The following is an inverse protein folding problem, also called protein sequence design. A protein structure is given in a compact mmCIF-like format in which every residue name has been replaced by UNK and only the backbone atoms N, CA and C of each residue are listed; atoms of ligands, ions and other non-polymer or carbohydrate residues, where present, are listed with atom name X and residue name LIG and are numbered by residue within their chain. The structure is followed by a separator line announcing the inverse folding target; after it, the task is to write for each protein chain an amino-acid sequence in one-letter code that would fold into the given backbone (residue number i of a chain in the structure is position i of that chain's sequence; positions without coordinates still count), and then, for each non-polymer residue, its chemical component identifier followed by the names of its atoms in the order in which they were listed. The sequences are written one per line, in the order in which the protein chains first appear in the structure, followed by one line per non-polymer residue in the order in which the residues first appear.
data_IF_447265419940
#
_entry.id   IF_447265419940
#
_cell.length_a   1.000
_cell.length_b   1.000
_cell.length_c   1.000
_cell.angle_alpha   90.00
_cell.angle_beta   90.00
_cell.angle_gamma   90.00
#
_symmetry.space_group_name_H-M   'P 1'
#
loop_
_entity.id
_entity.type
_entity.pdbx_description
1 polymer ?
#
# COMPACT_ATOMS: atom_id res chain seq x y z
N UNK A 1 0.20 -45.43 46.76
CA UNK A 1 0.06 -43.73 46.15
C UNK A 1 1.58 -43.07 45.91
N UNK A 2 2.57 -43.58 45.25
CA UNK A 2 4.02 -43.82 44.89
C UNK A 2 4.18 -44.12 43.48
N UNK A 3 3.74 -44.25 42.60
CA UNK A 3 3.83 -44.75 41.31
C UNK A 3 3.11 -43.53 40.14
N UNK A 4 2.67 -42.66 40.60
CA UNK A 4 1.91 -41.74 39.85
C UNK A 4 2.80 -40.29 39.85
N UNK A 5 3.69 -40.34 40.53
CA UNK A 5 4.99 -38.73 40.43
C UNK A 5 6.03 -39.66 39.07
N UNK A 6 6.05 -40.71 38.92
CA UNK A 6 7.32 -41.43 38.42
C UNK A 6 6.94 -41.22 36.51
N UNK A 7 5.84 -41.46 36.31
CA UNK A 7 5.20 -41.20 34.83
C UNK A 7 5.18 -40.02 34.28
N UNK A 8 5.18 -38.44 35.12
CA UNK A 8 5.14 -37.27 35.39
C UNK A 8 6.46 -36.68 34.41
N UNK A 9 7.73 -37.11 35.32
CA UNK A 9 8.69 -36.77 35.09
C UNK A 9 9.42 -37.22 33.88
N UNK A 10 9.29 -38.59 33.38
CA UNK A 10 9.29 -39.29 32.08
C UNK A 10 8.87 -38.39 31.17
N UNK A 11 7.49 -38.14 31.46
CA UNK A 11 6.65 -37.20 29.86
C UNK A 11 7.30 -35.71 29.74
N UNK A 12 7.56 -35.39 30.99
CA UNK A 12 8.32 -33.80 30.80
C UNK A 12 9.32 -33.93 30.50
N UNK A 13 10.07 -34.83 30.76
CA UNK A 13 11.72 -35.07 29.56
C UNK A 13 11.23 -35.98 28.50
N UNK A 14 10.68 -36.27 27.68
CA UNK A 14 10.36 -36.82 26.48
C UNK A 14 9.78 -35.32 25.92
N UNK A 15 8.90 -34.39 26.30
CA UNK A 15 8.66 -33.55 25.77
C UNK A 15 9.54 -32.26 25.40
N UNK A 16 10.67 -32.52 26.74
CA UNK A 16 11.37 -31.07 26.20
C UNK A 16 12.54 -31.74 25.18
N UNK A 17 12.97 -33.16 25.23
CA UNK A 17 13.66 -33.64 23.99
C UNK A 17 12.90 -33.35 22.91
N UNK A 18 11.30 -33.54 22.78
CA UNK A 18 11.38 -33.82 21.15
C UNK A 18 10.95 -31.89 20.72
N UNK A 19 10.66 -30.39 21.74
CA UNK A 19 11.35 -29.64 21.75
C UNK A 19 12.74 -28.93 20.81
N UNK A 20 13.78 -29.44 21.88
CA UNK A 20 14.78 -29.40 21.47
C UNK A 20 15.37 -30.12 19.81
N UNK A 21 14.52 -30.61 19.65
CA UNK A 21 14.50 -31.66 18.34
C UNK A 21 13.94 -30.89 17.42
N UNK A 22 12.95 -30.30 17.71
CA UNK A 22 12.55 -29.63 16.93
C UNK A 22 12.65 -28.13 16.56
N UNK A 23 13.05 -27.63 17.52
CA UNK A 23 14.17 -26.24 17.63
C UNK A 23 15.15 -26.78 16.28
N UNK A 24 16.15 -27.55 16.45
CA UNK A 24 17.05 -27.77 15.81
C UNK A 24 16.78 -28.30 14.01
N UNK A 25 15.76 -28.90 13.81
CA UNK A 25 15.09 -29.12 12.83
C UNK A 25 14.81 -27.90 12.51
N UNK A 26 14.10 -27.15 12.91
CA UNK A 26 13.78 -25.58 12.62
C UNK A 26 14.87 -25.22 12.18
N UNK A 27 15.83 -24.76 13.06
CA UNK A 27 17.32 -24.00 12.45
C UNK A 27 17.93 -24.35 11.31
N UNK A 28 17.84 -25.97 11.64
CA UNK A 28 18.22 -26.50 10.03
C UNK A 28 17.65 -26.17 8.99
N UNK A 29 16.26 -26.19 9.11
CA UNK A 29 15.65 -25.79 7.52
C UNK A 29 15.87 -24.07 7.12
N UNK A 30 16.00 -23.25 8.06
CA UNK A 30 16.31 -21.72 8.12
C UNK A 30 17.61 -21.49 7.33
N UNK A 31 18.56 -22.60 7.74
CA UNK A 31 19.79 -22.82 7.26
C UNK A 31 19.57 -23.10 5.63
N UNK A 32 18.74 -24.40 5.75
CA UNK A 32 18.87 -24.64 4.29
C UNK A 32 17.81 -23.80 3.31
N UNK A 33 17.71 -23.21 3.74
CA UNK A 33 16.69 -21.88 2.78
C UNK A 33 17.28 -20.91 2.57
N UNK A 34 18.48 -20.34 3.15
CA UNK A 34 19.51 -19.58 3.23
C UNK A 34 21.09 -19.79 2.16
N UNK A 35 20.90 -21.30 2.79
CA UNK A 35 22.43 -21.89 1.74
C UNK A 35 21.96 -22.22 0.63
N UNK A 36 21.22 -22.46 -0.16
CA UNK A 36 20.07 -22.31 -0.97
C UNK A 36 20.11 -20.99 -2.04
N UNK A 37 21.49 -20.52 -2.04
CA UNK A 37 20.85 -19.30 -3.23
C UNK A 37 20.35 -19.37 -4.62
N UNK A 38 19.26 -18.38 -4.86
CA UNK A 38 18.40 -18.46 -5.97
C UNK A 38 19.14 -19.28 -7.07
N UNK A 39 18.64 -20.66 -7.00
CA UNK A 39 18.97 -21.27 -8.23
C UNK A 39 18.00 -20.44 -9.71
N UNK A 40 19.56 -19.78 -10.75
CA UNK A 40 19.22 -19.29 -11.77
C UNK A 40 18.29 -20.76 -12.83
N UNK A 41 16.90 -19.69 -12.49
CA UNK A 41 15.66 -20.52 -13.48
C UNK A 41 16.32 -20.07 -14.67
N UNK A 42 16.52 -20.33 -15.54
CA UNK A 42 16.94 -20.10 -17.07
C UNK A 42 15.82 -19.74 -17.19
N UNK A 43 15.46 -17.81 -17.06
CA UNK A 43 13.94 -17.86 -17.93
C UNK A 43 14.11 -17.19 -19.20
N UNK A 44 12.83 -17.72 -20.10
CA UNK A 44 12.98 -17.23 -21.58
C UNK A 44 13.21 -15.82 -21.53
N UNK A 45 14.34 -15.59 -22.61
CA UNK A 45 15.17 -14.09 -22.31
C UNK A 45 13.76 -13.53 -23.51
N UNK A 46 12.93 -14.37 -24.25
CA UNK A 46 12.01 -13.86 -25.01
C UNK A 46 10.43 -13.69 -24.58
N UNK A 47 10.13 -14.45 -23.32
CA UNK A 47 9.06 -13.88 -22.40
C UNK A 47 9.97 -12.56 -21.60
N UNK A 48 10.75 -12.49 -21.22
CA UNK A 48 10.87 -11.34 -20.37
C UNK A 48 11.28 -10.39 -21.29
N UNK A 49 11.90 -10.29 -22.46
CA UNK A 49 11.64 -9.08 -23.61
C UNK A 49 9.97 -8.48 -23.92
N UNK A 50 9.41 -9.25 -24.20
CA UNK A 50 7.78 -9.23 -24.34
C UNK A 50 7.34 -8.51 -22.64
N UNK A 51 7.53 -9.26 -21.75
CA UNK A 51 7.04 -8.66 -20.64
C UNK A 51 7.41 -7.04 -20.35
N UNK A 52 8.72 -6.79 -20.40
CA UNK A 52 9.89 -6.05 -20.75
C UNK A 52 8.70 -4.42 -21.47
N UNK A 53 8.49 -4.58 -22.65
CA UNK A 53 8.20 -4.18 -23.83
C UNK A 53 6.53 -3.92 -23.46
N UNK A 54 5.56 -4.26 -22.79
CA UNK A 54 4.36 -4.77 -21.94
C UNK A 54 4.51 -3.62 -20.81
N UNK A 55 5.46 -3.66 -19.98
CA UNK A 55 5.47 -2.78 -19.02
C UNK A 55 6.35 -1.20 -19.35
N UNK A 56 6.69 -1.45 -20.26
CA UNK A 56 6.98 0.05 -21.03
C UNK A 56 6.07 0.84 -21.59
N UNK A 57 5.33 0.25 -22.19
CA UNK A 57 3.97 0.47 -23.16
C UNK A 57 2.99 1.42 -22.03
N UNK A 58 3.13 0.43 -20.87
CA UNK A 58 2.08 0.66 -19.63
C UNK A 58 2.64 1.85 -19.16
N UNK A 59 3.65 2.07 -18.89
CA UNK A 59 4.77 2.96 -18.36
C UNK A 59 4.71 4.48 -18.70
N UNK A 60 4.63 3.84 -20.63
CA UNK A 60 4.33 5.19 -21.01
C UNK A 60 3.20 5.85 -21.06
N UNK A 61 1.85 5.06 -21.23
CA UNK A 61 0.88 5.43 -21.11
C UNK A 61 0.33 5.87 -19.54
N UNK A 62 0.60 5.59 -18.95
CA UNK A 62 0.41 5.97 -17.05
C UNK A 62 1.24 7.50 -16.86
N UNK A 63 2.74 8.04 -17.58
CA UNK A 63 3.44 8.78 -17.77
C UNK A 63 2.52 10.03 -18.40
N UNK A 64 1.84 9.51 -19.44
CA UNK A 64 1.42 10.95 -20.26
C UNK A 64 -0.09 11.06 -19.40
N UNK A 65 -0.85 10.14 -19.10
CA UNK A 65 -1.95 10.32 -18.54
C UNK A 65 -1.32 11.32 -17.09
N UNK A 66 -0.67 11.03 -16.38
CA UNK A 66 -0.32 11.88 -15.22
C UNK A 66 0.41 13.25 -15.94
N UNK A 67 1.01 13.58 -16.77
CA UNK A 67 0.98 14.92 -17.12
C UNK A 67 0.40 15.71 -17.90
N UNK A 68 -1.19 14.75 -18.27
CA UNK A 68 -2.56 15.78 -18.78
C UNK A 68 -3.29 16.08 -17.58
N UNK A 69 -3.12 15.17 -16.11
CA UNK A 69 -3.70 15.59 -15.38
C UNK A 69 -2.91 16.93 -14.77
N UNK A 70 -1.44 16.89 -14.44
CA UNK A 70 -0.63 17.79 -13.81
C UNK A 70 -0.94 19.41 -14.40
N UNK A 71 -0.95 18.81 -15.98
CA UNK A 71 -1.24 20.87 -16.96
C UNK A 71 -2.50 20.55 -16.59
N UNK A 72 -3.99 20.21 -16.32
CA UNK A 72 -4.87 20.85 -16.08
C UNK A 72 -4.65 21.80 -14.57
N UNK A 73 -4.22 20.46 -13.33
CA UNK A 73 -4.27 21.29 -12.10
C UNK A 73 -2.80 22.53 -12.24
N UNK A 74 -2.00 22.92 -13.44
CA UNK A 74 -0.93 23.78 -12.95
C UNK A 74 -2.08 25.10 -13.79
N UNK A 75 -3.06 24.74 -14.08
CA UNK A 75 -3.59 26.13 -14.70
C UNK A 75 -4.81 26.51 -13.98
N UNK A 76 -4.59 25.80 -12.98
CA UNK A 76 -6.25 25.95 -12.11
C UNK A 76 -5.28 27.32 -11.01
N UNK A 77 -6.39 28.73 -11.49
CA UNK A 77 -6.16 29.88 -11.28
C UNK A 77 -6.79 29.95 -9.52
N UNK A 78 -6.67 29.45 -8.36
CA UNK A 78 -7.05 29.47 -6.82
C UNK A 78 -7.27 30.58 -7.29
N UNK A 79 -8.11 31.60 -6.69
CA UNK A 79 -8.94 32.85 -5.94
C UNK A 79 -8.67 32.56 -4.40
N UNK A 80 -7.95 33.87 -3.94
CA UNK A 80 -8.10 33.98 -2.30
C UNK A 80 -9.35 33.83 -1.69
N UNK A 81 -10.30 34.54 -2.19
CA UNK A 81 -11.96 34.98 -1.75
C UNK A 81 -12.18 33.51 -1.76
N UNK A 82 -11.80 32.76 -2.56
CA UNK A 82 -12.58 31.07 -3.04
C UNK A 82 -12.05 30.15 -1.01
N UNK A 83 -10.69 30.48 -1.39
CA UNK A 83 -9.93 29.96 0.00
C UNK A 83 -10.53 30.29 1.21
N UNK A 84 -11.06 31.96 1.36
CA UNK A 84 -11.10 32.20 3.07
C UNK A 84 -12.73 32.07 2.88
N UNK A 85 -13.65 31.80 1.96
CA UNK A 85 -15.15 31.74 1.60
C UNK A 85 -15.14 30.06 2.20
N UNK A 86 -14.31 29.09 1.38
CA UNK A 86 -14.11 27.62 1.95
C UNK A 86 -13.88 27.26 3.36
N UNK A 87 -12.59 28.08 3.97
CA UNK A 87 -12.23 28.06 5.32
C UNK A 87 -13.50 28.51 6.30
N UNK A 88 -14.26 29.25 5.77
CA UNK A 88 -15.35 30.01 6.47
C UNK A 88 -16.61 28.88 6.78
N UNK A 89 -16.85 28.52 5.22
CA UNK A 89 -18.24 27.97 5.49
C UNK A 89 -18.03 26.33 5.87
N UNK A 90 -16.89 25.80 6.04
CA UNK A 90 -16.50 24.51 5.95
C UNK A 90 -15.61 24.52 7.54
N UNK A 91 -15.61 25.43 8.17
CA UNK A 91 -15.01 26.31 9.39
C UNK A 91 -13.27 25.68 9.37
N UNK A 92 -12.74 25.25 8.26
CA UNK A 92 -11.21 25.04 7.79
C UNK A 92 -10.69 25.97 8.88
N UNK A 93 -9.69 25.58 9.84
CA UNK A 93 -8.46 26.62 10.67
C UNK A 93 -7.51 26.35 10.08
N UNK A 94 -6.87 26.01 9.19
CA UNK A 94 -6.04 25.87 7.97
C UNK A 94 -6.26 25.90 6.84
N UNK A 95 -5.63 27.95 6.30
CA UNK A 95 -6.00 28.14 5.35
C UNK A 95 -5.57 27.69 3.99
N UNK A 96 -4.39 26.27 4.34
CA UNK A 96 -3.28 25.63 3.40
C UNK A 96 -4.16 24.61 3.06
N UNK A 97 -5.28 23.82 4.21
CA UNK A 97 -6.25 22.69 4.45
C UNK A 97 -7.24 22.98 3.34
N UNK A 98 -8.08 24.54 2.98
CA UNK A 98 -8.81 24.85 2.44
C UNK A 98 -8.16 25.19 0.94
N UNK A 99 -7.24 25.87 0.81
CA UNK A 99 -6.34 25.74 -0.55
C UNK A 99 -5.67 24.56 -1.23
N UNK A 100 -5.74 23.47 -0.33
CA UNK A 100 -4.99 21.99 -0.86
C UNK A 100 -6.28 21.19 -1.20
N UNK A 101 -7.60 21.90 -0.77
CA UNK A 101 -9.12 21.00 -1.27
C UNK A 101 -9.62 22.17 -2.76
N UNK A 102 -9.20 22.99 -2.59
CA UNK A 102 -9.64 23.85 -3.86
C UNK A 102 -8.55 23.63 -5.48
N UNK A 103 -7.51 23.32 -4.82
CA UNK A 103 -6.53 22.40 -5.93
C UNK A 103 -6.99 20.89 -6.88
N UNK A 104 -7.29 20.32 -5.86
CA UNK A 104 -8.01 19.16 -5.79
C UNK A 104 -9.23 19.29 -6.77
N UNK A 105 -10.17 20.25 -6.09
CA UNK A 105 -11.50 20.47 -6.97
C UNK A 105 -11.26 21.23 -8.16
N UNK A 106 -9.90 21.44 -9.17
CA UNK A 106 -9.51 22.21 -10.15
C UNK A 106 -9.78 24.02 -9.96
N UNK A 107 -10.10 24.44 -8.67
CA UNK A 107 -10.17 25.63 -8.64
C UNK A 107 -11.61 26.04 -8.11
N UNK A 108 -12.74 24.77 -8.76
CA UNK A 108 -14.11 25.41 -8.39
C UNK A 108 -14.31 25.02 -7.27
N UNK A 109 -14.97 25.82 -6.35
CA UNK A 109 -15.46 26.18 -5.18
C UNK A 109 -16.58 25.26 -4.97
N UNK A 110 -17.53 25.21 -5.89
CA UNK A 110 -18.42 24.61 -5.50
C UNK A 110 -18.40 22.94 -5.98
N UNK A 111 -17.51 22.92 -6.78
CA UNK A 111 -17.12 20.95 -6.74
C UNK A 111 -16.33 20.75 -5.75
N UNK A 112 -15.37 21.91 -5.14
CA UNK A 112 -14.67 21.19 -3.81
C UNK A 112 -15.40 21.40 -2.83
N UNK A 113 -16.90 22.11 -2.46
CA UNK A 113 -18.26 21.99 -1.15
C UNK A 113 -18.78 20.88 -1.97
N UNK A 114 -18.99 20.20 -3.00
CA UNK A 114 -19.59 19.08 -3.03
C UNK A 114 -18.84 17.49 -2.78
N UNK A 115 -17.37 17.61 -3.24
CA UNK A 115 -16.84 16.70 -3.01
C UNK A 115 -16.25 16.67 -1.15
N UNK A 116 -16.36 17.89 -0.31
CA UNK A 116 -16.46 17.59 0.72
C UNK A 116 -16.99 17.19 1.46
N UNK A 117 -18.43 17.87 0.90
CA UNK A 117 -19.70 17.44 1.85
C UNK A 117 -20.36 15.56 1.26
N UNK A 118 -19.56 15.13 0.42
CA UNK A 118 -19.72 14.06 0.13
C UNK A 118 -20.83 14.21 -1.56
N UNK A 119 -21.62 15.03 -1.36
CA UNK A 119 -22.45 15.22 -2.86
C UNK A 119 -21.59 14.78 -4.10
N UNK A 120 -21.74 13.91 -4.43
CA UNK A 120 -21.10 13.60 -5.50
C UNK A 120 -22.57 13.62 -6.56
N UNK A 121 -21.98 14.20 -7.22
CA UNK A 121 -23.69 14.62 -8.50
C UNK A 121 -23.58 13.16 -9.63
N UNK A 122 -24.46 12.85 -9.22
CA UNK A 122 -25.01 11.79 -10.19
C UNK A 122 -24.34 10.51 -10.24
N UNK A 123 -24.05 9.52 -9.83
CA UNK A 123 -23.64 8.36 -9.73
C UNK A 123 -24.52 7.90 -11.03
N UNK A 124 -24.03 7.84 -12.16
CA UNK A 124 -25.07 7.00 -13.18
C UNK A 124 -24.75 5.34 -12.61
N UNK A 125 -26.30 5.41 -12.77
CA UNK A 125 -27.19 3.81 -12.41
C UNK A 125 -27.73 3.54 -13.56
#
# INVERSE_FOLDING_TARGET
MADDDRDENEQEQEELASKDRQGREQAAALKSMTDKGPEERQMDESKVAQAMQTLLAAQRASKDAERQRERELAAVKVSRPDIELLAAELEIRDLKAAERALRLAGGDLRRALEQYLGMQAGGAA
#
